data_IF_008179797796
#
_entry.id   IF_008179797796
#
_cell.length_a   1.000
_cell.length_b   1.000
_cell.length_c   1.000
_cell.angle_alpha   90.00
_cell.angle_beta   90.00
_cell.angle_gamma   90.00
#
_symmetry.space_group_name_H-M   'P 1'
#
loop_
_entity.id
_entity.type
_entity.pdbx_description
1 polymer ?
#
# COMPACT_ATOMS: atom_id res chain seq x y z
N UNK A 1 1.22 -21.80 33.73
CA UNK A 1 -0.18 -20.18 33.46
C UNK A 1 -1.58 -20.83 33.58
N UNK A 2 -1.92 -19.69 33.74
CA UNK A 2 -3.56 -19.65 34.22
C UNK A 2 -4.28 -20.10 33.07
N UNK A 3 -5.41 -20.84 32.90
CA UNK A 3 -6.46 -21.16 31.72
C UNK A 3 -7.52 -20.74 32.46
N UNK A 4 -8.28 -20.34 31.36
CA UNK A 4 -9.98 -20.45 31.51
C UNK A 4 -10.30 -21.61 31.55
N UNK A 5 -11.34 -21.68 32.84
CA UNK A 5 -12.17 -22.76 33.25
C UNK A 5 -13.19 -22.84 32.38
N UNK A 6 -13.46 -21.90 31.90
CA UNK A 6 -14.74 -22.03 30.26
C UNK A 6 -14.51 -21.01 29.59
N UNK A 7 -15.80 -21.45 28.69
CA UNK A 7 -15.47 -20.07 27.62
C UNK A 7 -16.31 -19.11 28.00
N UNK A 8 -15.99 -17.83 27.03
CA UNK A 8 -16.31 -16.57 27.94
C UNK A 8 -17.96 -16.61 26.64
N UNK A 9 -18.89 -16.19 27.61
CA UNK A 9 -20.06 -16.17 26.63
C UNK A 9 -20.82 -15.62 26.08
N UNK A 10 -21.26 -15.35 24.70
CA UNK A 10 -21.19 -13.97 23.52
C UNK A 10 -21.81 -12.80 24.33
N UNK A 11 -22.50 -12.99 25.03
CA UNK A 11 -23.12 -11.50 25.72
C UNK A 11 -22.12 -10.57 26.53
N UNK A 12 -21.11 -12.27 27.14
CA UNK A 12 -19.83 -10.73 27.99
C UNK A 12 -18.59 -10.30 27.14
N UNK A 13 -18.69 -11.62 26.04
CA UNK A 13 -17.47 -11.23 24.98
C UNK A 13 -18.36 -9.41 24.15
N UNK A 14 -19.65 -9.63 24.25
CA UNK A 14 -19.93 -8.44 23.51
C UNK A 14 -19.86 -7.39 24.05
N UNK A 15 -20.23 -7.36 25.04
CA UNK A 15 -20.08 -6.13 26.46
C UNK A 15 -19.00 -5.78 26.80
N UNK A 16 -17.79 -6.56 26.43
CA UNK A 16 -16.30 -5.90 27.10
C UNK A 16 -15.88 -5.26 25.43
N UNK A 17 -16.44 -5.63 24.01
CA UNK A 17 -16.23 -5.35 23.01
C UNK A 17 -16.42 -4.24 22.98
N UNK A 18 -18.03 -3.78 23.34
CA UNK A 18 -18.55 -2.46 22.92
C UNK A 18 -18.05 -1.15 23.54
N UNK A 19 -16.80 -1.28 24.34
CA UNK A 19 -16.12 -0.17 24.95
C UNK A 19 -14.83 0.52 24.36
N UNK A 20 -14.60 -0.56 22.80
CA UNK A 20 -13.23 -0.36 22.14
C UNK A 20 -14.39 0.27 20.95
N UNK A 21 -14.52 1.64 21.13
CA UNK A 21 -15.61 2.39 19.84
C UNK A 21 -14.53 3.18 19.46
N UNK A 22 -14.21 3.64 18.39
CA UNK A 22 -13.22 4.73 17.98
C UNK A 22 -14.23 5.95 17.83
N UNK A 23 -13.44 6.89 17.92
CA UNK A 23 -14.36 8.28 18.27
C UNK A 23 -14.21 9.08 16.50
N UNK A 24 -14.85 10.05 16.39
CA UNK A 24 -14.40 10.89 15.16
C UNK A 24 -13.60 11.90 15.57
N UNK A 25 -13.24 12.27 14.50
CA UNK A 25 -11.93 13.59 14.30
C UNK A 25 -12.58 14.46 14.12
N UNK A 26 -12.31 15.86 14.62
CA UNK A 26 -13.01 16.74 14.33
C UNK A 26 -12.63 17.32 13.41
N UNK A 27 -12.69 17.78 12.05
CA UNK A 27 -12.53 18.51 11.10
C UNK A 27 -13.14 20.12 11.06
N UNK A 28 -11.85 20.63 10.31
CA UNK A 28 -12.91 22.44 9.90
C UNK A 28 -12.14 22.54 8.58
N UNK A 29 -12.87 23.30 7.78
CA UNK A 29 -11.98 24.13 6.17
C UNK A 29 -11.16 25.13 6.92
N UNK A 30 -10.54 24.99 5.91
CA UNK A 30 -9.58 25.45 5.36
C UNK A 30 -9.75 26.85 4.89
N UNK A 31 -9.10 28.09 5.40
CA UNK A 31 -9.33 29.23 5.00
C UNK A 31 -8.93 29.84 3.48
N UNK A 32 -8.15 28.96 3.54
CA UNK A 32 -7.32 29.25 1.87
C UNK A 32 -7.29 28.99 0.97
N UNK A 33 -8.10 27.51 1.15
CA UNK A 33 -8.27 26.26 -0.01
C UNK A 33 -9.80 25.52 0.62
N UNK A 34 -10.46 25.91 1.24
CA UNK A 34 -11.29 25.18 2.36
C UNK A 34 -10.99 23.86 1.74
N UNK A 35 -10.33 22.99 1.73
CA UNK A 35 -10.36 21.76 2.43
C UNK A 35 -10.13 21.20 3.64
N UNK A 36 -11.02 20.39 4.64
CA UNK A 36 -11.14 20.12 5.40
C UNK A 36 -9.64 19.12 6.44
N UNK A 37 -9.18 20.38 7.29
CA UNK A 37 -8.02 19.58 7.74
C UNK A 37 -8.16 19.38 9.46
N UNK A 38 -7.48 18.53 10.49
CA UNK A 38 -7.97 18.65 11.99
C UNK A 38 -7.53 20.50 12.38
N UNK A 39 -8.34 20.31 13.64
CA UNK A 39 -7.94 21.34 14.44
C UNK A 39 -6.91 21.82 15.03
N UNK A 40 -6.45 23.15 15.21
CA UNK A 40 -4.87 23.57 15.23
C UNK A 40 -3.63 23.07 14.49
N UNK A 41 -3.81 22.08 13.33
CA UNK A 41 -2.64 21.81 12.63
C UNK A 41 -2.74 22.43 11.41
N UNK A 42 -1.41 22.59 10.70
CA UNK A 42 -1.55 22.92 9.39
C UNK A 42 -1.48 22.37 8.12
N UNK A 43 -2.64 23.15 7.29
CA UNK A 43 -3.14 22.64 6.12
C UNK A 43 -1.90 21.83 5.35
N UNK A 44 -2.35 19.94 5.38
CA UNK A 44 -1.33 19.46 4.30
C UNK A 44 -1.25 19.42 2.99
N UNK A 45 -2.76 20.36 2.24
CA UNK A 45 -2.62 20.70 1.15
C UNK A 45 -1.90 21.81 0.37
N UNK A 46 -2.48 22.73 1.31
CA UNK A 46 -1.48 24.23 1.03
C UNK A 46 -0.56 25.10 1.84
N UNK A 47 -0.53 24.13 3.32
CA UNK A 47 0.74 24.36 3.58
C UNK A 47 0.59 25.76 4.53
N UNK A 48 -0.68 26.23 4.55
CA UNK A 48 -0.81 27.39 5.84
C UNK A 48 -1.41 26.79 6.97
N UNK A 49 -1.41 27.77 7.86
CA UNK A 49 -2.06 27.65 9.23
C UNK A 49 -1.94 29.29 9.63
N UNK A 50 -3.15 29.89 10.30
CA UNK A 50 -3.97 30.91 10.36
C UNK A 50 -3.29 32.35 9.28
N UNK A 51 -3.66 32.36 7.82
CA UNK A 51 -3.32 33.26 7.26
C UNK A 51 -1.79 33.48 6.71
N UNK A 52 -0.95 32.54 7.46
CA UNK A 52 0.43 31.99 7.25
C UNK A 52 1.02 31.04 6.69
N UNK A 53 1.58 31.10 5.71
CA UNK A 53 2.63 29.80 4.47
C UNK A 53 3.58 29.08 5.33
N UNK A 54 3.65 28.00 6.01
CA UNK A 54 4.89 27.76 7.02
C UNK A 54 5.42 26.42 5.92
N UNK A 55 4.58 25.81 5.07
CA UNK A 55 4.83 24.97 4.05
C UNK A 55 4.84 25.19 2.39
N UNK A 56 6.57 25.12 2.10
CA UNK A 56 6.44 25.51 0.73
C UNK A 56 6.06 23.99 -0.33
N UNK A 57 4.53 23.38 0.13
CA UNK A 57 4.47 22.38 -0.41
C UNK A 57 4.87 21.74 -2.02
N UNK A 58 4.62 22.90 -2.80
CA UNK A 58 4.92 23.26 -4.04
C UNK A 58 6.88 22.63 -4.44
N UNK A 59 7.58 23.35 -4.03
CA UNK A 59 8.80 23.20 -3.71
C UNK A 59 9.55 21.60 -3.49
N UNK A 60 8.35 20.88 -2.33
CA UNK A 60 8.46 19.92 -2.18
C UNK A 60 8.17 18.26 -3.57
N UNK A 61 6.61 18.68 -3.68
CA UNK A 61 6.38 17.90 -5.18
C UNK A 61 7.80 18.14 -5.85
N UNK A 62 7.86 19.52 -6.55
CA UNK A 62 9.44 19.36 -7.50
C UNK A 62 10.41 18.81 -7.34
N UNK A 63 10.82 18.30 -5.89
CA UNK A 63 11.73 17.54 -5.42
C UNK A 63 11.58 16.31 -5.72
N UNK A 64 9.99 15.60 -5.16
CA UNK A 64 9.99 14.33 -5.21
C UNK A 64 9.60 13.62 -6.77
N UNK A 65 9.13 14.71 -7.32
CA UNK A 65 8.94 14.29 -9.17
C UNK A 65 10.60 14.21 -9.41
N UNK A 66 11.64 14.68 -8.82
CA UNK A 66 12.68 14.55 -10.01
C UNK A 66 13.27 12.96 -9.19
N UNK A 67 13.40 12.70 -8.11
CA UNK A 67 13.72 11.73 -7.29
C UNK A 67 13.00 10.50 -8.00
N UNK A 68 11.74 10.86 -8.08
CA UNK A 68 11.02 9.57 -8.91
C UNK A 68 11.26 8.90 -10.30
N UNK A 69 11.09 10.18 -11.13
CA UNK A 69 12.29 10.13 -12.51
C UNK A 69 13.56 9.75 -12.33
N UNK A 70 14.46 10.08 -11.40
CA UNK A 70 15.86 9.56 -11.27
C UNK A 70 15.68 7.38 -11.41
N UNK A 71 15.02 7.35 -9.91
CA UNK A 71 14.70 6.04 -9.61
C UNK A 71 14.11 5.24 -11.07
N UNK A 72 13.00 5.72 -11.50
CA UNK A 72 12.37 4.86 -12.39
C UNK A 72 13.49 4.82 -13.93
N UNK A 73 14.22 5.78 -14.11
CA UNK A 73 15.45 5.65 -14.99
C UNK A 73 16.38 4.37 -14.72
N UNK A 74 16.98 4.61 -13.45
CA UNK A 74 17.57 3.30 -12.85
C UNK A 74 16.78 2.06 -12.99
N UNK A 75 16.06 1.49 -12.84
CA UNK A 75 15.03 0.78 -12.46
C UNK A 75 14.69 0.26 -14.17
N UNK A 76 14.75 0.90 -14.97
CA UNK A 76 14.32 0.61 -16.71
C UNK A 76 15.25 -0.60 -17.09
N UNK A 77 16.55 -0.44 -16.78
CA UNK A 77 17.60 -1.99 -17.53
C UNK A 77 17.71 -3.60 -16.46
N UNK A 78 17.21 -3.32 -15.42
CA UNK A 78 16.91 -4.42 -14.80
C UNK A 78 15.73 -4.96 -14.67
N UNK A 79 14.20 -4.28 -14.60
CA UNK A 79 12.99 -4.60 -15.61
C UNK A 79 13.11 -4.90 -16.49
N UNK A 80 13.95 -4.80 -17.93
CA UNK A 80 13.96 -5.55 -19.00
C UNK A 80 14.14 -6.38 -18.80
N UNK A 81 15.68 -6.68 -18.29
CA UNK A 81 16.34 -7.82 -17.70
C UNK A 81 15.56 -9.19 -17.24
N UNK A 82 15.01 -8.50 -16.07
CA UNK A 82 13.73 -9.69 -15.65
C UNK A 82 12.72 -10.12 -16.41
N UNK A 83 11.43 -9.15 -17.77
CA UNK A 83 11.37 -9.39 -18.27
C UNK A 83 11.69 -10.29 -19.43
N UNK A 84 13.27 -10.31 -20.04
CA UNK A 84 13.55 -11.13 -21.06
C UNK A 84 13.94 -12.45 -20.40
N UNK A 85 14.08 -12.45 -18.68
CA UNK A 85 14.25 -13.93 -17.95
C UNK A 85 12.77 -14.75 -17.95
N UNK A 86 11.99 -13.52 -17.77
CA UNK A 86 10.32 -14.33 -17.64
C UNK A 86 10.06 -15.13 -19.27
N UNK A 87 10.26 -14.77 -20.46
CA UNK A 87 10.24 -14.82 -21.78
C UNK A 87 10.91 -15.97 -21.99
N UNK A 88 12.00 -16.16 -21.43
CA UNK A 88 12.93 -17.39 -21.52
C UNK A 88 12.58 -18.91 -20.61
N UNK A 89 12.12 -18.45 -19.68
CA UNK A 89 11.58 -19.09 -18.80
C UNK A 89 9.99 -20.50 -18.80
N UNK A 90 9.38 -18.99 -19.48
CA UNK A 90 8.09 -19.47 -20.22
C UNK A 90 8.30 -20.07 -21.48
N UNK A 91 9.19 -19.76 -22.32
CA UNK A 91 9.04 -21.02 -23.30
C UNK A 91 9.76 -22.25 -23.13
N UNK A 92 10.80 -22.19 -21.96
CA UNK A 92 11.45 -23.72 -21.27
C UNK A 92 10.59 -24.41 -20.97
N UNK A 93 9.13 -23.93 -20.07
CA UNK A 93 7.89 -24.42 -19.55
C UNK A 93 7.45 -25.00 -20.73
N UNK A 94 6.81 -24.95 -21.65
CA UNK A 94 6.04 -25.39 -22.78
C UNK A 94 6.74 -26.54 -23.54
N UNK A 95 7.90 -26.52 -22.98
CA UNK A 95 9.00 -28.26 -23.34
C UNK A 95 8.32 -29.33 -22.85
N UNK A 96 8.77 -28.60 -21.28
CA UNK A 96 8.31 -29.67 -20.43
C UNK A 96 7.32 -30.41 -20.34
N UNK A 97 6.04 -29.79 -20.83
CA UNK A 97 4.57 -30.56 -20.59
C UNK A 97 4.36 -31.18 -21.81
N UNK A 98 4.90 -31.31 -22.93
CA UNK A 98 4.87 -32.37 -23.97
C UNK A 98 4.70 -33.67 -23.26
N UNK A 99 3.43 -34.29 -23.54
CA UNK A 99 3.01 -35.32 -23.04
C UNK A 99 4.07 -36.48 -23.72
N UNK A 100 4.51 -37.27 -22.95
CA UNK A 100 5.32 -38.83 -23.80
C UNK A 100 4.15 -39.66 -24.11
N UNK A 101 3.92 -39.82 -25.41
CA UNK A 101 2.73 -40.35 -25.71
C UNK A 101 3.51 -41.69 -26.34
N UNK A 102 3.44 -42.57 -25.38
CA UNK A 102 3.22 -44.08 -26.16
C UNK A 102 5.11 -44.95 -26.18
N UNK A 103 5.48 -45.73 -25.63
CA UNK A 103 6.18 -46.36 -25.56
C UNK A 103 5.91 -48.20 -25.84
N UNK A 104 5.36 -47.99 -27.82
CA UNK A 104 5.03 -49.35 -28.20
C UNK A 104 6.31 -50.18 -28.56
N UNK A 105 6.40 -51.04 -27.46
CA UNK A 105 7.35 -52.36 -27.40
C UNK A 105 7.06 -53.30 -28.36
N UNK A 106 7.35 -53.47 -29.71
CA UNK A 106 7.29 -54.09 -30.48
C UNK A 106 8.16 -55.54 -30.45
N UNK A 107 6.93 -56.82 -30.23
CA UNK A 107 7.72 -57.97 -30.27
C UNK A 107 7.12 -58.55 -31.01
#
# INVERSE_FOLDING_TARGET
>A
MAQPKQGTSRSKTKIRRKSFRLKSINLIACEQCGSLKPAHHICLVCGTYRGKKYLDVEKKERKERKRIKTQEEEQKPQKEAIKKVQEKISSDKQVINKPLTQRTTSK
#
